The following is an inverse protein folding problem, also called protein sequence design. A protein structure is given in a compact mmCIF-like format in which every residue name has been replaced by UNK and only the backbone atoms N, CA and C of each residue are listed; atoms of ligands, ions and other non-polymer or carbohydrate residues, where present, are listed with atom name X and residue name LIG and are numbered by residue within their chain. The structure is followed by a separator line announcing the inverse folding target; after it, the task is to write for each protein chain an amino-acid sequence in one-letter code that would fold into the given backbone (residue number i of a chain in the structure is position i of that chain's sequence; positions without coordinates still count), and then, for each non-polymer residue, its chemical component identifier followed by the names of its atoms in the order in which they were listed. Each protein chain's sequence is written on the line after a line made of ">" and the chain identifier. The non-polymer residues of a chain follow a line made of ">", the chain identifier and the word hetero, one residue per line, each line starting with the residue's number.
data_IF_376562965849
#
_entry.id   IF_376562965849
#
_cell.length_a   1.000
_cell.length_b   1.000
_cell.length_c   1.000
_cell.angle_alpha   90.00
_cell.angle_beta   90.00
_cell.angle_gamma   90.00
#
_symmetry.space_group_name_H-M   'P 1'
#
loop_
_entity.id
_entity.type
_entity.pdbx_description
1 polymer ?
#
# COMPACT_ATOMS: atom_id res chain seq x y z
N UNK A 1 -7.27 6.43 38.45
CA UNK A 1 -7.87 7.69 38.17
C UNK A 1 -8.42 7.46 36.84
N UNK A 2 -10.32 7.48 37.09
CA UNK A 2 -10.48 6.77 35.76
C UNK A 2 -10.77 8.06 34.63
N UNK A 3 -10.68 7.28 33.57
CA UNK A 3 -11.32 7.97 32.07
C UNK A 3 -12.44 9.11 32.17
N UNK A 4 -12.37 10.19 32.08
CA UNK A 4 -13.35 10.85 32.77
C UNK A 4 -15.10 10.37 32.15
N UNK A 5 -16.15 10.71 32.94
CA UNK A 5 -16.90 10.14 32.59
C UNK A 5 -17.76 9.99 31.44
N UNK A 6 -17.18 10.93 30.17
CA UNK A 6 -17.66 10.92 29.03
C UNK A 6 -16.72 10.44 27.96
N UNK A 7 -15.89 9.78 28.39
CA UNK A 7 -14.04 9.50 27.61
C UNK A 7 -14.32 8.60 26.63
N UNK A 8 -15.52 7.87 26.24
CA UNK A 8 -15.82 6.55 26.38
C UNK A 8 -14.89 5.00 26.26
N UNK A 9 -14.57 5.53 27.51
CA UNK A 9 -13.48 4.16 27.75
C UNK A 9 -13.83 3.00 27.82
N UNK A 10 -13.27 1.82 27.07
CA UNK A 10 -13.55 0.36 26.45
C UNK A 10 -14.56 0.14 25.23
N UNK A 11 -15.31 1.44 25.07
CA UNK A 11 -16.55 1.42 23.94
C UNK A 11 -16.02 0.31 22.54
N UNK A 12 -14.69 0.62 22.40
CA UNK A 12 -14.32 0.42 21.49
C UNK A 12 -12.65 -0.36 21.26
N UNK A 13 -12.78 -2.08 21.46
CA UNK A 13 -11.49 -2.76 21.21
C UNK A 13 -11.44 -3.78 20.15
N UNK A 14 -9.85 -3.47 20.40
CA UNK A 14 -9.57 -4.54 19.26
C UNK A 14 -8.11 -5.27 19.31
N UNK A 15 -7.80 -6.59 18.97
CA UNK A 15 -6.48 -7.39 19.26
C UNK A 15 -5.59 -6.28 18.34
N UNK A 16 -4.25 -6.02 18.74
CA UNK A 16 -3.76 -5.43 18.18
C UNK A 16 -2.06 -6.64 17.10
N UNK A 17 -2.45 -8.07 17.51
CA UNK A 17 -1.21 -8.75 17.77
C UNK A 17 -0.57 -8.45 18.71
N UNK A 18 0.76 -9.62 18.53
CA UNK A 18 2.08 -9.00 19.27
C UNK A 18 3.31 -8.33 19.12
N UNK A 19 2.38 -7.11 18.70
CA UNK A 19 2.93 -5.55 18.69
C UNK A 19 4.57 -5.31 19.67
N UNK A 20 4.73 -6.05 20.58
CA UNK A 20 5.89 -5.93 21.85
C UNK A 20 6.54 -7.03 21.11
N UNK A 21 6.99 -8.34 20.31
CA UNK A 21 7.32 -9.18 20.50
C UNK A 21 8.07 -10.02 21.20
N UNK A 22 6.77 -10.73 21.93
CA UNK A 22 7.24 -11.37 23.41
C UNK A 22 6.33 -12.73 22.85
N UNK A 23 5.73 -12.73 21.83
CA UNK A 23 5.24 -13.98 21.57
C UNK A 23 3.45 -14.15 22.02
N UNK A 24 2.80 -12.80 22.61
CA UNK A 24 1.67 -13.24 22.95
C UNK A 24 1.09 -11.81 22.31
N UNK A 25 -0.06 -12.12 21.77
CA UNK A 25 -1.11 -10.89 21.48
C UNK A 25 -1.35 -10.46 21.98
N UNK A 26 -1.60 -8.81 22.22
CA UNK A 26 -1.64 -7.96 23.03
C UNK A 26 -3.07 -6.71 22.42
N UNK A 27 -3.68 -5.88 23.01
CA UNK A 27 -4.80 -5.52 22.99
C UNK A 27 -5.31 -4.09 23.02
N UNK A 28 -5.80 -3.18 21.91
CA UNK A 28 -5.91 -2.03 21.94
C UNK A 28 -7.18 -1.76 22.74
N UNK A 29 -7.74 -0.60 23.36
CA UNK A 29 -8.77 0.04 24.33
C UNK A 29 -8.50 1.64 23.65
N UNK A 30 -9.70 1.52 23.34
CA UNK A 30 -9.93 3.19 23.05
C UNK A 30 -10.81 4.21 24.01
N UNK A 31 -10.41 5.35 24.24
CA UNK A 31 -11.07 6.44 24.90
C UNK A 31 -11.40 7.61 24.15
N UNK A 32 -11.99 7.12 22.83
CA UNK A 32 -12.37 8.43 22.05
C UNK A 32 -12.55 10.13 22.38
N UNK A 33 -13.09 9.87 23.44
CA UNK A 33 -13.37 11.33 24.12
C UNK A 33 -12.52 11.93 24.90
N UNK A 34 -11.32 11.48 25.61
CA UNK A 34 -10.73 11.71 26.78
C UNK A 34 -9.81 13.17 26.19
N UNK A 35 -9.71 13.48 27.55
CA UNK A 35 -8.68 15.05 27.14
C UNK A 35 -7.40 14.91 27.89
N UNK A 36 -6.54 14.80 26.77
CA UNK A 36 -5.09 14.84 27.61
C UNK A 36 -3.79 14.92 25.99
N UNK A 37 -2.93 15.16 26.37
CA UNK A 37 -1.92 15.07 27.52
C UNK A 37 -2.78 16.58 28.63
N UNK A 38 -2.64 16.50 30.02
CA UNK A 38 -2.97 17.40 31.33
C UNK A 38 -4.35 18.26 31.48
N UNK A 39 -5.19 17.50 30.16
CA UNK A 39 -6.52 18.20 29.96
C UNK A 39 -6.32 19.19 29.17
N UNK A 40 -5.03 19.33 28.59
CA UNK A 40 -5.03 20.71 27.76
C UNK A 40 -5.29 20.06 26.15
N UNK A 41 -5.86 19.39 25.59
CA UNK A 41 -6.37 18.70 24.41
C UNK A 41 -7.37 18.51 24.77
N UNK A 42 -8.68 19.00 25.08
CA UNK A 42 -10.14 18.21 24.31
C UNK A 42 -10.39 17.58 24.10
N UNK A 43 -10.99 16.15 23.86
CA UNK A 43 -11.81 15.32 23.25
C UNK A 43 -10.16 15.06 21.99
N UNK A 44 -9.36 15.08 22.33
CA UNK A 44 -8.37 14.62 21.43
C UNK A 44 -8.60 12.88 21.58
N UNK A 45 -9.23 12.52 22.05
CA UNK A 45 -8.62 10.45 22.23
C UNK A 45 -7.58 10.15 22.78
N UNK A 46 -7.63 9.06 23.62
CA UNK A 46 -6.45 8.59 23.79
C UNK A 46 -6.99 6.58 23.37
N UNK A 47 -5.76 6.18 23.20
CA UNK A 47 -5.73 4.64 22.99
C UNK A 47 -4.63 4.05 24.14
N UNK A 48 -5.28 2.95 24.65
CA UNK A 48 -4.26 2.10 25.69
C UNK A 48 -3.71 0.81 24.50
N UNK A 49 -2.46 0.49 24.42
CA UNK A 49 -2.39 -0.65 24.32
C UNK A 49 -1.77 -1.43 25.28
N UNK A 50 -2.23 -2.29 25.28
CA UNK A 50 -1.95 -3.37 27.20
C UNK A 50 -1.26 -4.84 26.34
N UNK A 51 -0.11 -5.30 26.98
CA UNK A 51 0.41 -6.14 26.61
C UNK A 51 -0.05 -7.69 26.71
N UNK A 52 -0.06 -8.53 26.36
CA UNK A 52 -0.45 -9.95 26.55
C UNK A 52 0.39 -10.64 27.29
N UNK A 53 0.27 -11.62 27.91
CA UNK A 53 1.38 -12.46 28.41
C UNK A 53 1.33 -13.64 29.24
N UNK A 54 1.68 -14.68 29.02
CA UNK A 54 1.74 -16.31 29.32
C UNK A 54 1.29 -15.97 31.22
N UNK A 55 1.64 -15.33 31.98
CA UNK A 55 1.40 -15.02 33.49
C UNK A 55 -0.11 -15.23 33.54
N UNK A 56 -0.50 -15.42 35.32
CA UNK A 56 -1.62 -15.27 35.86
C UNK A 56 -2.51 -13.97 35.25
N UNK A 57 -4.08 -14.46 34.82
CA UNK A 57 -4.52 -13.02 34.55
C UNK A 57 -4.80 -12.08 35.95
N UNK A 58 -3.63 -10.55 36.03
CA UNK A 58 -4.50 -9.78 36.81
C UNK A 58 -4.72 -8.75 37.10
N UNK A 59 -5.43 -8.07 37.55
CA UNK A 59 -6.63 -6.58 37.83
C UNK A 59 -5.37 -5.51 36.88
N UNK A 60 -5.72 -4.48 36.33
CA UNK A 60 -4.78 -3.82 35.66
C UNK A 60 -5.26 -2.44 36.19
N UNK A 61 -4.28 -1.77 36.36
CA UNK A 61 -4.90 -0.12 36.50
C UNK A 61 -4.60 0.60 35.50
N UNK A 62 -5.01 1.09 34.54
CA UNK A 62 -4.45 1.92 33.22
C UNK A 62 -3.92 3.49 33.53
N UNK A 63 -4.63 3.86 35.05
CA UNK A 63 -3.71 5.32 34.98
C UNK A 63 -2.48 4.64 35.98
N UNK A 64 -1.59 3.74 36.12
CA UNK A 64 -0.65 3.53 36.66
C UNK A 64 0.15 2.42 36.33
N UNK A 65 -0.62 1.93 34.60
CA UNK A 65 0.25 0.66 34.22
C UNK A 65 1.64 1.08 33.90
N UNK A 66 2.74 0.73 34.16
CA UNK A 66 4.22 0.38 33.95
C UNK A 66 4.47 0.06 32.16
N UNK A 67 5.27 0.69 31.92
CA UNK A 67 5.86 0.11 30.36
C UNK A 67 6.31 -1.08 29.99
N UNK A 68 5.61 -2.18 30.68
CA UNK A 68 5.69 -3.56 30.40
C UNK A 68 4.94 -4.12 30.89
N UNK A 69 3.65 -3.60 31.34
CA UNK A 69 1.99 -3.97 30.61
C UNK A 69 1.24 -3.19 29.96
N UNK A 70 2.17 -2.06 29.10
CA UNK A 70 1.37 -2.02 28.01
C UNK A 70 1.76 0.09 28.20
N UNK A 71 1.33 0.53 27.63
CA UNK A 71 1.53 2.18 26.58
C UNK A 71 0.20 2.87 26.63
N UNK A 72 0.21 4.14 27.04
CA UNK A 72 -0.86 5.47 25.98
C UNK A 72 -0.74 6.41 25.08
N UNK A 73 -1.59 6.20 23.91
CA UNK A 73 -1.36 6.81 22.97
C UNK A 73 -2.42 7.82 22.85
N UNK A 74 -1.77 8.57 22.60
CA UNK A 74 -2.59 10.58 22.97
C UNK A 74 -2.97 11.07 21.47
N UNK A 75 -4.08 11.79 21.45
CA UNK A 75 -4.56 12.28 20.14
C UNK A 75 -3.39 13.48 19.89
N UNK A 76 -4.13 13.82 18.74
CA UNK A 76 -3.12 14.85 18.00
C UNK A 76 -3.59 16.27 18.41
N UNK A 77 -4.47 16.65 18.35
CA UNK A 77 -5.40 18.07 18.26
C UNK A 77 -6.58 17.56 19.21
N UNK A 78 -7.04 19.07 19.42
CA UNK A 78 -8.53 19.11 20.34
C UNK A 78 -9.54 18.43 19.03
N UNK A 79 -10.48 17.74 19.84
CA UNK A 79 -11.99 17.03 18.97
C UNK A 79 -11.27 16.25 17.72
N UNK A 80 -10.13 15.41 17.65
CA UNK A 80 -9.54 14.49 16.66
C UNK A 80 -10.39 13.11 16.78
N UNK A 81 -10.65 13.28 18.60
CA UNK A 81 -11.05 11.96 18.96
C UNK A 81 -10.31 10.41 18.19
N UNK A 82 -8.72 10.39 18.17
CA UNK A 82 -8.12 9.40 18.69
C UNK A 82 -8.49 8.00 19.06
N UNK A 83 -9.42 6.83 18.79
CA UNK A 83 -9.30 5.63 18.98
C UNK A 83 -10.46 5.12 18.42
N UNK A 84 -10.88 6.16 17.55
CA UNK A 84 -12.68 5.82 17.00
C UNK A 84 -12.67 4.29 16.30
N UNK A 85 -11.84 4.33 16.05
CA UNK A 85 -11.86 3.02 15.42
C UNK A 85 -10.33 1.63 15.53
N UNK A 86 -9.92 0.84 15.71
CA UNK A 86 -9.25 0.13 16.26
C UNK A 86 -9.03 -0.94 15.38
N UNK A 87 -8.07 -1.65 14.71
CA UNK A 87 -7.36 -2.54 14.59
C UNK A 87 -6.03 -3.36 14.45
N UNK A 88 -5.94 -4.62 14.60
CA UNK A 88 -4.77 -4.82 14.04
C UNK A 88 -4.44 -4.50 12.17
N UNK A 89 -2.95 -4.41 12.32
CA UNK A 89 -2.23 -4.17 11.05
C UNK A 89 -1.89 -5.47 10.18
N UNK A 90 -1.43 -6.38 11.00
CA UNK A 90 -0.26 -7.50 10.81
C UNK A 90 1.19 -6.76 10.39
N UNK A 91 1.46 -7.37 10.09
CA UNK A 91 3.07 -6.86 9.90
C UNK A 91 2.77 -5.86 7.85
N UNK A 92 2.88 -4.74 8.44
CA UNK A 92 2.04 -4.03 7.67
C UNK A 92 3.78 -3.43 7.02
N UNK A 93 4.47 -3.58 7.55
CA UNK A 93 6.11 -2.75 7.49
C UNK A 93 6.95 -3.50 7.27
N UNK A 94 6.43 -5.28 7.23
CA UNK A 94 7.40 -6.38 6.95
C UNK A 94 8.57 -6.26 7.87
N UNK A 95 8.54 -5.97 9.13
CA UNK A 95 9.61 -6.24 9.93
C UNK A 95 9.35 -7.32 10.49
N UNK A 96 8.28 -8.46 10.51
CA UNK A 96 8.11 -9.60 11.01
C UNK A 96 7.34 -9.15 12.55
N UNK A 97 7.05 -8.28 12.80
CA UNK A 97 6.42 -7.83 14.36
C UNK A 97 4.96 -7.18 13.65
N UNK A 98 3.80 -7.69 14.89
CA UNK A 98 2.45 -7.16 14.16
C UNK A 98 2.13 -5.65 14.66
N UNK A 99 1.69 -5.15 13.46
CA UNK A 99 1.15 -3.35 13.37
C UNK A 99 0.03 -3.38 13.79
N UNK A 100 -0.40 -2.06 14.66
CA UNK A 100 -1.69 -1.74 14.62
C UNK A 100 -2.35 -0.44 13.89
N UNK A 101 -3.93 -0.47 13.59
CA UNK A 101 -4.05 0.67 12.79
C UNK A 101 -4.98 1.69 14.26
N UNK A 102 -5.24 2.70 13.85
CA UNK A 102 -6.19 3.27 14.82
C UNK A 102 -6.59 4.44 14.22
N UNK A 103 -7.57 5.13 14.28
CA UNK A 103 -8.46 6.14 13.73
C UNK A 103 -8.44 7.16 14.83
N UNK A 104 -8.48 8.71 13.88
CA UNK A 104 -9.00 9.66 14.83
C UNK A 104 -10.07 10.40 13.40
N UNK A 105 -11.28 10.55 13.57
CA UNK A 105 -12.11 11.29 12.55
C UNK A 105 -12.66 12.28 12.72
N UNK A 106 -12.40 12.84 13.50
CA UNK A 106 -12.27 14.57 13.69
C UNK A 106 -10.87 15.20 13.23
N UNK A 107 -9.42 14.30 12.62
CA UNK A 107 -8.74 15.41 12.49
C UNK A 107 -8.85 16.18 11.01
N UNK A 108 -7.76 17.27 11.55
CA UNK A 108 -7.76 18.26 10.30
C UNK A 108 -7.00 17.89 9.61
N UNK A 109 -5.94 17.04 9.31
CA UNK A 109 -5.16 17.02 8.32
C UNK A 109 -3.70 17.40 8.54
N UNK A 110 -2.68 17.91 7.50
CA UNK A 110 -1.69 18.96 7.68
C UNK A 110 -1.90 20.21 7.93
N UNK A 111 -0.97 20.80 9.03
CA UNK A 111 -1.30 21.69 9.64
C UNK A 111 -2.54 22.40 9.84
N UNK A 112 -3.59 21.45 10.19
CA UNK A 112 -4.88 21.72 10.39
C UNK A 112 -5.83 22.49 9.40
N UNK A 113 -5.41 22.17 8.14
CA UNK A 113 -5.81 22.60 6.75
C UNK A 113 -7.48 22.33 6.49
N UNK A 114 -7.69 21.27 6.93
CA UNK A 114 -8.29 20.17 6.12
C UNK A 114 -9.51 19.83 7.42
N UNK A 115 -10.19 20.64 8.18
CA UNK A 115 -11.10 19.87 8.57
C UNK A 115 -11.89 18.96 8.65
N UNK A 116 -11.95 17.92 10.05
CA UNK A 116 -13.00 16.70 10.15
C UNK A 116 -12.39 16.16 8.45
N UNK A 117 -11.21 15.91 7.73
CA UNK A 117 -10.53 14.97 6.97
C UNK A 117 -10.05 13.73 7.55
N UNK A 118 -10.44 13.50 8.58
CA UNK A 118 -9.90 12.12 9.38
C UNK A 118 -8.56 11.99 8.85
N UNK A 119 -7.95 11.00 10.16
CA UNK A 119 -6.78 10.89 10.20
C UNK A 119 -6.64 9.24 10.64
N UNK A 120 -5.49 8.36 9.78
CA UNK A 120 -5.36 7.21 10.21
C UNK A 120 -3.92 7.07 10.80
N UNK A 121 -3.64 6.76 11.55
CA UNK A 121 -2.20 5.83 11.82
C UNK A 121 -2.17 5.05 12.16
N UNK A 122 -1.22 4.25 11.68
CA UNK A 122 -0.74 3.10 11.29
C UNK A 122 0.65 2.95 12.28
N UNK A 123 0.96 2.17 13.90
CA UNK A 123 1.53 2.27 14.43
C UNK A 123 2.58 0.76 14.22
N UNK A 124 3.69 1.16 14.12
CA UNK A 124 4.38 -0.12 13.84
C UNK A 124 5.24 -1.01 15.20
N UNK A 125 5.05 -2.09 15.35
CA UNK A 125 5.42 -3.27 16.07
C UNK A 125 6.85 -2.98 16.59
N UNK A 126 7.11 -3.61 17.75
CA UNK A 126 8.53 -3.00 17.83
C UNK A 126 9.03 -3.89 19.07
N UNK A 127 10.31 -4.14 19.38
CA UNK A 127 10.86 -5.05 20.12
C UNK A 127 10.75 -3.97 21.44
N UNK A 128 11.08 -4.81 22.85
CA UNK A 128 10.42 -4.39 24.04
C UNK A 128 11.18 -2.62 24.60
N UNK A 129 10.53 -2.14 25.16
CA UNK A 129 10.94 -0.53 25.72
C UNK A 129 10.39 0.11 25.06
N UNK A 130 8.80 -0.03 25.05
CA UNK A 130 7.68 0.97 24.35
C UNK A 130 7.79 2.51 25.57
N UNK A 131 7.16 3.45 24.59
CA UNK A 131 7.06 4.67 26.11
C UNK A 131 5.60 5.11 25.21
N UNK A 132 4.90 6.09 26.60
CA UNK A 132 3.68 6.45 25.89
C UNK A 132 3.85 7.66 24.56
N UNK A 133 3.56 7.43 23.80
CA UNK A 133 3.29 8.07 22.56
C UNK A 133 2.33 9.11 22.25
N UNK A 134 3.08 10.01 21.68
CA UNK A 134 1.89 11.53 21.51
C UNK A 134 1.81 12.01 20.11
N UNK A 135 1.02 11.52 19.54
CA UNK A 135 0.33 11.93 17.89
C UNK A 135 0.14 13.22 17.46
N UNK A 136 0.40 14.06 18.44
CA UNK A 136 0.41 16.12 18.33
C UNK A 136 2.10 16.06 17.27
N UNK A 137 3.10 14.92 17.78
CA UNK A 137 4.20 14.91 16.91
C UNK A 137 4.25 14.07 15.72
N UNK A 138 5.48 14.42 14.76
CA UNK A 138 5.33 13.41 14.04
C UNK A 138 5.61 11.74 14.23
N UNK A 139 5.05 11.14 13.73
CA UNK A 139 4.89 9.45 13.35
C UNK A 139 6.09 9.31 12.71
N UNK A 140 7.67 9.31 13.13
CA UNK A 140 8.22 9.23 12.49
C UNK A 140 8.63 7.86 12.03
N UNK A 141 9.46 7.53 10.27
CA UNK A 141 9.00 5.91 9.57
C UNK A 141 9.19 4.95 10.48
N UNK A 142 9.55 4.65 11.51
CA UNK A 142 10.85 3.94 12.40
C UNK A 142 9.50 3.20 13.73
N UNK A 143 7.86 4.48 13.79
CA UNK A 143 7.44 3.88 14.45
C UNK A 143 5.83 4.21 13.75
N UNK A 144 5.62 4.59 12.56
CA UNK A 144 4.52 4.22 12.12
C UNK A 144 4.61 4.69 10.76
N UNK A 145 3.43 4.92 10.18
CA UNK A 145 2.79 6.41 8.91
C UNK A 145 1.08 6.62 9.41
N UNK A 146 0.96 8.19 8.67
CA UNK A 146 -0.18 8.74 9.08
C UNK A 146 -0.89 8.71 7.55
N UNK A 147 -1.91 8.65 7.93
CA UNK A 147 -2.99 8.99 6.17
C UNK A 147 -3.82 10.08 7.06
N UNK A 148 -4.20 10.79 5.89
CA UNK A 148 -5.38 11.98 5.72
C UNK A 148 -5.78 12.28 4.97
N UNK A 149 -7.21 12.26 4.84
CA UNK A 149 -8.06 12.55 4.25
C UNK A 149 -7.89 13.71 3.03
N UNK A 150 -8.47 13.39 1.63
CA UNK A 150 -8.59 13.99 0.47
C UNK A 150 -9.47 15.25 0.90
N UNK A 151 -9.10 16.66 1.74
CA UNK A 151 -10.53 17.85 1.81
C UNK A 151 -10.68 18.08 0.14
N UNK A 152 -12.03 17.64 0.21
CA UNK A 152 -12.90 17.88 -1.23
C UNK A 152 -14.30 18.99 -1.04
N UNK A 153 -14.74 19.17 0.02
CA UNK A 153 -15.81 20.02 0.47
C UNK A 153 -15.56 20.05 2.14
N UNK A 154 -16.29 21.51 2.37
CA UNK A 154 -16.37 21.60 3.84
C UNK A 154 -17.06 20.62 4.54
N UNK A 155 -17.63 19.59 4.36
CA UNK A 155 -18.45 18.60 5.15
C UNK A 155 -17.97 17.41 5.12
N UNK A 156 -17.36 16.96 6.30
CA UNK A 156 -16.90 15.65 7.35
C UNK A 156 -16.81 14.49 6.41
N UNK A 157 -15.50 14.94 5.05
CA UNK A 157 -15.20 13.56 4.52
C UNK A 157 -14.35 13.11 5.59
N UNK A 158 -14.41 12.16 6.79
CA UNK A 158 -13.97 11.49 8.09
C UNK A 158 -13.43 10.53 6.74
N UNK A 159 -12.01 10.13 6.48
CA UNK A 159 -11.17 8.68 6.65
C UNK A 159 -11.10 8.45 7.60
N UNK A 160 -11.19 6.92 8.06
CA UNK A 160 -11.20 6.20 9.06
C UNK A 160 -12.55 6.16 9.94
N UNK A 161 -13.16 6.55 9.26
CA UNK A 161 -14.85 5.96 10.36
C UNK A 161 -14.57 4.79 10.59
N UNK A 162 -14.54 4.03 9.84
CA UNK A 162 -13.90 2.31 10.40
C UNK A 162 -12.43 2.04 10.17
N UNK A 163 -11.56 1.38 10.61
CA UNK A 163 -10.69 0.85 10.24
C UNK A 163 -10.76 -0.93 10.58
N UNK A 164 -9.95 -1.67 9.54
CA UNK A 164 -10.08 -2.76 9.52
C UNK A 164 -8.37 -3.54 9.25
N UNK A 165 -8.01 -4.73 9.64
CA UNK A 165 -6.88 -5.62 9.53
C UNK A 165 -7.56 -6.42 7.61
N UNK A 166 -7.17 -6.04 6.99
CA UNK A 166 -6.44 -6.91 5.49
C UNK A 166 -6.39 -7.73 5.09
N UNK A 167 -5.16 -8.13 5.81
CA UNK A 167 -4.00 -9.43 5.52
C UNK A 167 -3.35 -9.00 4.30
N UNK A 168 -2.28 -9.49 3.85
CA UNK A 168 -2.16 -9.26 2.26
C UNK A 168 -2.51 -9.40 1.45
N UNK A 169 -4.09 -8.54 0.70
CA UNK A 169 -5.00 -8.63 -0.05
C UNK A 169 -4.11 -8.29 -1.43
N UNK A 170 -3.07 -7.30 -2.06
CA UNK A 170 -2.50 -8.27 -3.01
C UNK A 170 -1.19 -8.73 -3.34
N UNK A 171 -1.40 -9.77 -2.38
CA UNK A 171 -0.10 -11.10 -2.00
C UNK A 171 1.64 -10.52 -2.46
N UNK A 172 1.73 -9.40 -2.39
CA UNK A 172 3.27 -8.31 -1.83
C UNK A 172 3.73 -8.64 -0.79
N UNK A 173 3.53 -9.71 0.18
CA UNK A 173 3.46 -10.10 1.27
C UNK A 173 4.09 -9.14 2.85
N UNK A 174 3.29 -7.79 2.46
CA UNK A 174 2.87 -7.07 3.76
C UNK A 174 1.37 -6.88 4.24
N UNK A 175 1.05 -7.20 5.51
CA UNK A 175 -0.29 -7.00 5.73
C UNK A 175 -1.23 -5.59 4.96
N UNK A 176 -2.33 -5.49 4.24
CA UNK A 176 -2.82 -4.59 4.05
C UNK A 176 -3.96 -4.01 5.14
N UNK A 177 -4.27 -2.97 5.14
CA UNK A 177 -5.32 -2.56 5.86
C UNK A 177 -6.41 -1.98 5.02
N UNK A 178 -7.86 -1.92 5.53
CA UNK A 178 -9.10 -1.72 4.81
C UNK A 178 -9.89 -0.39 5.83
N UNK A 179 -10.05 0.88 5.41
CA UNK A 179 -10.34 2.14 5.56
C UNK A 179 -11.48 2.75 5.42
N UNK A 180 -12.95 2.92 6.21
CA UNK A 180 -14.12 2.94 5.74
C UNK A 180 -14.41 4.72 5.51
N UNK A 181 -14.79 5.50 4.85
CA UNK A 181 -14.78 6.95 4.68
C UNK A 181 -16.28 7.02 4.15
N UNK A 182 -17.03 7.74 5.30
CA UNK A 182 -18.07 8.57 5.74
C UNK A 182 -18.34 9.19 4.70
N UNK A 183 -19.52 9.47 3.80
CA UNK A 183 -19.76 10.60 3.18
C UNK A 183 -19.39 11.33 2.14
N UNK A 184 -18.42 10.54 1.64
CA UNK A 184 -17.65 10.82 0.15
C UNK A 184 -18.62 11.39 -0.93
N UNK A 185 -18.14 12.07 -1.67
CA UNK A 185 -19.45 12.32 -3.04
C UNK A 185 -17.94 11.86 -4.18
N UNK A 186 -17.46 10.35 -4.37
CA UNK A 186 -16.79 10.41 -5.29
C UNK A 186 -17.63 9.97 -6.91
N UNK A 187 -18.70 9.83 -6.62
CA UNK A 187 -19.61 9.55 -7.83
C UNK A 187 -20.26 11.25 -8.41
N UNK A 188 -19.53 11.75 -9.42
CA UNK A 188 -20.30 12.96 -10.42
C UNK A 188 -21.45 13.59 -9.54
N UNK A 189 -21.34 13.65 -8.57
CA UNK A 189 -22.73 14.46 -7.70
C UNK A 189 -23.93 13.83 -7.76
N UNK A 190 -24.05 12.72 -8.48
CA UNK A 190 -25.40 12.20 -8.58
C UNK A 190 -25.77 11.21 -7.27
N UNK A 191 -25.14 10.97 -6.22
CA UNK A 191 -25.06 10.35 -4.97
C UNK A 191 -24.33 10.96 -3.63
N UNK A 192 -25.15 11.84 -2.82
CA UNK A 192 -24.97 12.40 -1.67
C UNK A 192 -24.29 11.15 -0.62
N UNK A 193 -23.59 11.50 -0.19
CA UNK A 193 -23.11 10.61 1.09
C UNK A 193 -22.78 8.94 0.85
N UNK A 194 -22.57 8.79 -0.39
CA UNK A 194 -22.68 7.40 -1.34
C UNK A 194 -21.85 6.51 0.13
N UNK A 195 -20.19 7.48 0.30
CA UNK A 195 -19.31 6.61 1.72
C UNK A 195 -18.55 6.02 0.63
N UNK A 196 -17.39 5.18 1.05
CA UNK A 196 -16.33 4.88 -0.08
C UNK A 196 -15.48 3.89 1.39
N UNK A 197 -14.74 2.63 0.69
CA UNK A 197 -13.35 1.94 1.22
C UNK A 197 -12.28 2.23 0.54
N UNK A 198 -11.33 2.64 0.98
CA UNK A 198 -9.76 2.44 0.64
C UNK A 198 -9.33 1.46 0.93
N UNK A 199 -8.69 0.29 0.39
CA UNK A 199 -7.35 -0.61 0.56
C UNK A 199 -6.40 0.27 0.77
N UNK A 200 -5.14 0.56 1.94
CA UNK A 200 -4.03 0.66 2.36
C UNK A 200 -3.10 -0.07 2.28
N UNK A 201 -2.06 -0.51 0.97
CA UNK A 201 -1.45 -1.48 0.78
C UNK A 201 -0.33 -1.33 2.07
N UNK A 202 0.79 -2.09 2.60
CA UNK A 202 1.73 -2.43 3.35
C UNK A 202 2.46 -2.04 2.63
N UNK A 203 4.18 -2.37 3.00
CA UNK A 203 4.96 -2.09 2.71
C UNK A 203 6.25 -1.49 3.26
N UNK A 204 7.68 -1.62 2.76
CA UNK A 204 8.89 -1.50 3.42
C UNK A 204 9.12 0.02 3.48
N UNK A 205 8.43 1.17 4.38
CA UNK A 205 8.66 2.19 4.83
C UNK A 205 10.11 2.59 5.84
N UNK A 206 10.98 1.78 5.67
CA UNK A 206 12.04 1.93 6.35
C UNK A 206 12.68 2.72 5.82
N UNK A 207 13.16 2.65 4.19
CA UNK A 207 13.74 3.26 3.03
C UNK A 207 12.53 4.54 2.83
N UNK A 208 13.33 5.78 3.27
CA UNK A 208 13.15 7.31 2.28
C UNK A 208 13.43 6.54 0.56
N UNK A 209 12.42 7.54 -0.08
CA UNK A 209 13.04 7.27 -1.35
C UNK A 209 14.34 7.61 -1.73
N UNK A 210 15.09 6.65 -2.57
CA UNK A 210 16.83 6.85 -2.58
C UNK A 210 16.64 7.93 -3.64
N UNK A 211 16.15 7.67 -4.66
CA UNK A 211 15.75 8.96 -5.71
C UNK A 211 14.41 9.17 -6.01
N UNK A 212 13.93 10.57 -5.91
CA UNK A 212 12.52 11.19 -6.44
C UNK A 212 13.27 11.92 -7.82
N UNK A 213 12.75 12.12 -8.19
CA UNK A 213 12.06 13.10 -10.11
C UNK A 213 11.55 14.35 -9.43
N UNK A 214 11.30 14.48 -10.90
CA UNK A 214 10.93 15.80 -10.66
C UNK A 214 9.39 16.45 -11.25
N UNK A 215 8.98 17.12 -11.38
CA UNK A 215 7.41 17.49 -12.41
C UNK A 215 7.97 17.32 -14.05
N UNK A 216 8.92 17.17 -14.54
CA UNK A 216 9.64 16.91 -15.78
C UNK A 216 9.92 15.39 -16.19
N UNK A 217 10.50 15.17 -17.15
CA UNK A 217 11.38 13.89 -17.72
C UNK A 217 11.90 13.82 -16.99
N UNK A 218 12.69 12.78 -16.11
CA UNK A 218 13.81 12.69 -15.63
C UNK A 218 14.62 11.08 -15.66
N UNK A 219 15.51 10.82 -15.53
CA UNK A 219 16.46 9.58 -15.47
C UNK A 219 16.81 9.78 -14.77
N UNK A 220 16.73 8.27 -13.77
CA UNK A 220 17.17 7.85 -12.55
C UNK A 220 17.15 6.51 -12.92
N UNK A 221 18.90 6.25 -11.79
CA UNK A 221 19.31 4.87 -12.46
C UNK A 221 19.68 4.71 -10.63
N UNK A 222 19.52 3.57 -10.11
CA UNK A 222 19.70 2.58 -8.65
C UNK A 222 21.58 2.22 -8.75
N UNK A 223 21.29 1.57 -7.86
CA UNK A 223 23.06 0.73 -6.96
C UNK A 223 22.99 -0.81 -7.62
N UNK A 224 23.63 -1.14 -7.04
CA UNK A 224 23.75 -2.99 -7.11
C UNK A 224 23.43 -3.62 -5.82
N UNK A 225 22.57 -2.09 -4.85
CA UNK A 225 21.82 -2.72 -3.35
C UNK A 225 20.76 -2.10 -3.62
N UNK A 226 19.57 -3.16 -2.82
CA UNK A 226 17.96 -2.41 -2.66
C UNK A 226 17.76 -0.91 -2.79
N UNK A 227 17.40 -0.44 -3.72
CA UNK A 227 16.76 0.95 -3.81
C UNK A 227 15.19 1.60 -4.30
N UNK A 228 15.06 2.49 -3.82
CA UNK A 228 13.55 2.76 -4.11
C UNK A 228 13.68 4.30 -5.08
N UNK A 229 13.25 3.81 -6.16
CA UNK A 229 13.35 4.83 -7.24
C UNK A 229 11.62 5.72 -7.25
N UNK A 230 11.87 7.31 -7.73
CA UNK A 230 9.94 7.08 -7.90
C UNK A 230 10.55 8.42 -8.75
N UNK A 231 9.86 8.55 -9.76
CA UNK A 231 10.12 9.09 -11.57
C UNK A 231 9.24 10.63 -10.98
N UNK A 232 8.00 10.49 -10.04
CA UNK A 232 7.11 11.78 -9.93
C UNK A 232 6.34 11.97 -11.09
N UNK A 233 6.44 12.85 -11.90
CA UNK A 233 5.89 13.34 -13.00
C UNK A 233 6.53 13.64 -14.03
N UNK A 234 5.91 13.23 -15.13
CA UNK A 234 6.51 13.28 -16.28
C UNK A 234 6.80 12.29 -17.13
N UNK A 235 7.36 11.74 -18.08
CA UNK A 235 7.81 10.35 -18.70
C UNK A 235 9.15 10.64 -18.45
N UNK A 236 9.35 9.33 -16.93
CA UNK A 236 10.62 9.22 -16.78
C UNK A 236 11.53 7.92 -17.05
N UNK A 237 12.72 7.63 -17.10
CA UNK A 237 13.32 6.72 -17.67
C UNK A 237 14.34 6.15 -15.90
N UNK A 238 13.24 4.95 -15.46
CA UNK A 238 13.58 4.51 -14.17
C UNK A 238 14.30 2.79 -14.45
N UNK A 239 15.85 2.99 -13.86
CA UNK A 239 16.93 1.79 -13.97
C UNK A 239 16.96 0.85 -12.59
N UNK A 240 16.41 0.33 -12.28
CA UNK A 240 16.66 -0.30 -10.87
C UNK A 240 18.20 -0.73 -10.96
N UNK A 241 18.84 -1.55 -11.94
CA UNK A 241 20.68 -2.05 -11.89
C UNK A 241 20.38 -3.49 -10.82
N UNK A 242 20.91 -3.56 -10.16
CA UNK A 242 20.24 -4.80 -9.44
C UNK A 242 20.28 -4.47 -7.73
N UNK A 243 20.01 -5.66 -7.26
CA UNK A 243 19.30 -5.61 -5.97
C UNK A 243 18.13 -5.76 -5.79
N UNK A 244 17.36 -5.14 -4.58
CA UNK A 244 15.53 -5.58 -4.59
C UNK A 244 15.13 -4.26 -4.40
N UNK A 245 14.90 -4.29 -5.86
CA UNK A 245 14.11 -2.29 -5.97
C UNK A 245 12.98 -2.11 -6.16
N UNK A 246 12.47 -0.99 -5.93
CA UNK A 246 11.20 -0.39 -6.08
C UNK A 246 11.08 0.84 -7.04
N UNK A 247 10.63 0.58 -7.95
CA UNK A 247 10.62 1.38 -9.37
C UNK A 247 9.06 2.09 -9.17
N UNK A 248 9.17 3.33 -9.67
CA UNK A 248 7.44 3.89 -9.25
C UNK A 248 7.49 4.91 -10.28
N UNK A 249 7.07 4.91 -11.26
CA UNK A 249 6.74 5.44 -12.68
C UNK A 249 6.54 7.18 -12.34
N UNK A 250 5.12 7.05 -11.93
CA UNK A 250 4.62 8.20 -11.14
C UNK A 250 3.31 8.77 -12.17
N UNK A 251 3.54 9.78 -12.94
CA UNK A 251 2.53 10.29 -13.29
C UNK A 251 2.96 10.86 -14.93
N UNK A 252 2.73 10.31 -16.09
CA UNK A 252 3.13 10.43 -17.29
C UNK A 252 3.45 8.61 -17.78
N UNK A 253 3.76 8.41 -19.26
CA UNK A 253 4.22 7.43 -19.86
C UNK A 253 5.72 6.83 -19.56
N UNK A 254 6.18 6.52 -18.52
CA UNK A 254 7.16 5.66 -18.36
C UNK A 254 7.97 4.24 -18.62
N UNK A 255 9.32 4.35 -18.32
CA UNK A 255 10.10 3.37 -18.62
C UNK A 255 10.53 3.26 -17.61
N UNK A 256 10.70 1.64 -17.21
CA UNK A 256 11.13 1.27 -15.97
C UNK A 256 11.92 -0.53 -16.35
N UNK A 257 12.89 0.11 -16.41
CA UNK A 257 13.83 -1.13 -16.38
C UNK A 257 14.09 -1.83 -15.21
N UNK A 258 13.64 -3.28 -14.98
CA UNK A 258 13.66 -4.56 -14.03
C UNK A 258 14.73 -5.35 -13.98
N UNK A 259 14.82 -6.09 -13.13
CA UNK A 259 15.75 -7.43 -13.34
C UNK A 259 14.48 -8.56 -12.45
N UNK A 260 14.74 -9.67 -12.29
CA UNK A 260 13.82 -10.50 -11.39
C UNK A 260 13.96 -10.26 -10.08
N UNK A 261 14.93 -9.64 -9.61
CA UNK A 261 15.08 -9.62 -7.84
C UNK A 261 14.78 -8.62 -7.25
N UNK A 262 13.71 -7.49 -8.14
CA UNK A 262 13.05 -6.43 -7.90
C UNK A 262 11.38 -6.48 -7.44
N UNK A 263 11.52 -5.46 -6.36
CA UNK A 263 10.11 -6.09 -5.36
C UNK A 263 8.82 -5.48 -6.00
N UNK A 264 9.00 -4.16 -6.61
CA UNK A 264 8.28 -3.93 -7.23
C UNK A 264 8.53 -2.63 -8.58
N UNK A 265 7.41 -3.09 -9.44
CA UNK A 265 7.66 -2.32 -10.78
C UNK A 265 6.40 -1.93 -10.84
N UNK A 266 5.86 -0.72 -10.42
CA UNK A 266 4.60 0.18 -10.90
C UNK A 266 4.89 1.12 -11.51
N UNK A 267 4.26 1.12 -12.79
CA UNK A 267 3.88 2.30 -13.63
C UNK A 267 3.55 3.62 -13.51
N UNK A 268 2.12 3.04 -12.71
CA UNK A 268 1.65 4.40 -12.43
C UNK A 268 0.61 5.03 -13.23
N UNK A 269 0.43 5.95 -13.66
CA UNK A 269 -0.76 6.79 -14.52
C UNK A 269 -0.05 7.27 -15.62
N UNK A 270 -0.81 6.42 -16.67
CA UNK A 270 -0.33 6.82 -18.12
C UNK A 270 -0.07 5.94 -19.54
N UNK A 271 0.80 5.57 -20.19
CA UNK A 271 0.99 4.39 -20.82
C UNK A 271 2.61 3.57 -20.58
N UNK A 272 3.14 2.72 -19.78
CA UNK A 272 4.33 2.78 -19.44
C UNK A 272 4.74 1.25 -19.59
N UNK A 273 6.03 1.35 -19.76
CA UNK A 273 6.89 -0.01 -20.52
C UNK A 273 7.71 -0.78 -19.28
N UNK A 274 7.29 -2.00 -18.64
CA UNK A 274 8.23 -2.08 -18.21
C UNK A 274 8.99 -3.18 -18.95
N UNK A 275 10.84 -2.51 -19.11
CA UNK A 275 11.67 -3.33 -19.92
C UNK A 275 12.63 -4.39 -18.87
N UNK A 276 12.81 -5.68 -19.27
CA UNK A 276 13.50 -6.58 -18.82
C UNK A 276 15.01 -6.55 -18.84
N UNK A 277 15.78 -6.69 -17.84
CA UNK A 277 17.20 -6.61 -17.99
C UNK A 277 17.61 -7.59 -17.31
N UNK A 278 18.58 -8.17 -18.49
CA UNK A 278 19.19 -9.92 -18.36
C UNK A 278 18.91 -10.45 -19.77
N UNK A 279 19.85 -11.52 -20.01
CA UNK A 279 19.57 -12.48 -20.56
C UNK A 279 18.60 -14.25 -20.22
N UNK A 280 18.06 -14.85 -21.07
CA UNK A 280 17.86 -16.01 -20.64
C UNK A 280 16.87 -15.92 -19.31
N UNK A 281 15.84 -15.26 -19.07
CA UNK A 281 15.61 -14.69 -18.05
C UNK A 281 13.99 -14.68 -18.38
N UNK A 282 13.14 -15.72 -17.24
CA UNK A 282 11.92 -16.26 -17.18
C UNK A 282 11.16 -15.59 -16.30
N UNK A 283 10.16 -15.12 -16.81
CA UNK A 283 8.85 -13.96 -15.87
C UNK A 283 7.74 -15.13 -15.84
N UNK A 284 7.11 -15.40 -14.91
CA UNK A 284 6.01 -16.39 -14.61
C UNK A 284 5.18 -15.45 -13.75
N UNK A 285 4.24 -15.42 -14.39
CA UNK A 285 3.20 -14.56 -13.76
C UNK A 285 2.37 -15.30 -12.92
N UNK A 286 2.11 -16.33 -13.23
CA UNK A 286 0.90 -17.71 -13.19
C UNK A 286 1.12 -18.25 -11.63
N UNK A 287 1.58 -18.18 -11.21
CA UNK A 287 2.19 -19.09 -9.19
C UNK A 287 1.87 -18.50 -8.31
N UNK A 288 2.08 -19.39 -7.36
CA UNK A 288 1.57 -18.85 -6.01
C UNK A 288 2.26 -17.95 -5.01
N UNK A 289 3.08 -17.31 -5.90
CA UNK A 289 3.89 -16.43 -5.62
C UNK A 289 3.90 -15.47 -6.75
N UNK A 290 2.74 -14.64 -7.04
CA UNK A 290 2.30 -14.13 -8.48
C UNK A 290 4.23 -13.40 -7.97
N UNK A 291 4.94 -13.15 -9.33
CA UNK A 291 5.67 -11.51 -9.54
C UNK A 291 4.42 -10.35 -9.63
N UNK A 292 4.68 -10.00 -8.16
CA UNK A 292 3.50 -9.05 -7.63
C UNK A 292 4.08 -7.47 -7.93
N UNK A 293 5.29 -8.39 -8.20
CA UNK A 293 6.39 -6.63 -8.85
C UNK A 293 5.45 -5.88 -9.48
N UNK A 294 5.08 -6.02 -10.73
CA UNK A 294 4.05 -5.48 -11.62
C UNK A 294 2.87 -4.78 -11.16
N UNK A 295 2.66 -3.49 -11.45
CA UNK A 295 0.95 -2.43 -11.44
C UNK A 295 1.18 -1.72 -12.45
N UNK A 296 0.30 -1.25 -13.03
CA UNK A 296 -0.16 -0.16 -14.13
C UNK A 296 0.99 -0.26 -15.35
N UNK A 297 1.03 -1.30 -16.08
CA UNK A 297 1.92 -2.06 -16.89
C UNK A 297 1.50 -1.95 -18.05
N UNK A 298 1.36 -1.38 -19.49
CA UNK A 298 0.32 -1.70 -20.92
C UNK A 298 1.54 -2.27 -21.45
N UNK A 299 2.74 -2.09 -21.73
CA UNK A 299 3.94 -2.79 -22.69
C UNK A 299 4.73 -3.33 -21.27
N UNK A 300 4.86 -4.81 -22.15
CA UNK A 300 6.04 -5.58 -21.48
C UNK A 300 7.44 -5.88 -22.47
N UNK A 301 8.36 -5.47 -21.87
CA UNK A 301 9.50 -5.23 -23.02
C UNK A 301 10.34 -6.38 -23.07
N UNK A 302 10.16 -7.36 -23.53
CA UNK A 302 11.42 -8.35 -23.56
C UNK A 302 12.86 -8.20 -24.17
N UNK A 303 12.52 -7.14 -25.24
CA UNK A 303 13.54 -6.93 -26.12
C UNK A 303 14.98 -6.67 -25.39
N UNK A 304 15.89 -6.99 -25.91
CA UNK A 304 17.82 -7.42 -25.23
C UNK A 304 18.30 -8.38 -25.88
N UNK A 305 18.93 -8.59 -24.73
CA UNK A 305 20.13 -9.95 -24.87
C UNK A 305 19.51 -11.38 -24.59
N UNK A 306 19.80 -12.69 -25.41
CA UNK A 306 19.46 -13.96 -24.55
C UNK A 306 18.01 -13.87 -24.79
N UNK A 307 17.24 -15.49 -24.95
CA UNK A 307 15.84 -15.67 -25.29
C UNK A 307 14.95 -15.68 -23.55
N UNK A 308 14.26 -14.64 -23.91
CA UNK A 308 13.38 -14.49 -22.53
C UNK A 308 12.29 -14.90 -22.49
N UNK A 309 11.51 -15.72 -21.19
CA UNK A 309 9.98 -16.28 -21.55
C UNK A 309 9.46 -15.16 -20.53
N UNK A 310 8.00 -14.94 -21.03
CA UNK A 310 6.90 -14.49 -20.31
C UNK A 310 6.07 -16.01 -20.22
N UNK A 311 5.51 -16.12 -18.96
CA UNK A 311 4.36 -17.08 -18.88
C UNK A 311 3.19 -15.88 -18.23
N UNK A 312 1.92 -15.84 -18.56
CA UNK A 312 1.03 -14.88 -17.86
C UNK A 312 -0.46 -15.55 -18.20
N UNK A 313 -1.72 -15.32 -17.61
CA UNK A 313 -2.89 -15.94 -17.48
C UNK A 313 -3.54 -14.65 -18.00
N UNK A 314 -4.95 -14.65 -18.08
CA UNK A 314 -6.20 -13.85 -18.57
C UNK A 314 -6.03 -12.63 -17.53
N UNK A 315 -6.48 -13.21 -16.20
CA UNK A 315 -6.35 -12.50 -15.13
C UNK A 315 -4.90 -11.98 -14.93
N UNK A 316 -3.90 -11.79 -15.20
CA UNK A 316 -2.86 -10.92 -15.20
C UNK A 316 -2.57 -9.83 -16.34
N UNK A 317 -2.93 -10.28 -17.37
CA UNK A 317 -3.75 -8.81 -18.49
C UNK A 317 -4.51 -7.80 -17.45
N UNK A 318 -5.49 -8.47 -17.32
CA UNK A 318 -6.49 -7.52 -16.42
C UNK A 318 -6.06 -6.86 -15.06
N UNK A 319 -5.48 -7.17 -14.47
CA UNK A 319 -4.39 -7.16 -13.21
C UNK A 319 -3.35 -6.17 -13.33
N UNK A 320 -2.76 -5.82 -14.53
CA UNK A 320 -1.41 -5.24 -14.95
C UNK A 320 -1.97 -4.23 -15.27
N UNK A 321 -3.12 -4.14 -16.41
CA UNK A 321 -3.10 -2.58 -16.80
C UNK A 321 -4.30 -2.07 -16.05
N UNK A 322 -3.91 -0.67 -15.80
CA UNK A 322 -5.24 -0.29 -15.32
C UNK A 322 -6.14 0.75 -16.04
N UNK A 323 -5.38 0.64 -17.54
CA UNK A 323 -6.26 1.33 -18.56
C UNK A 323 -6.54 0.38 -19.63
N UNK A 324 -8.17 0.17 -20.22
CA UNK A 324 -7.81 -0.90 -21.49
C UNK A 324 -8.10 -1.98 -21.30
N UNK A 325 -7.64 -2.98 -20.49
CA UNK A 325 -7.45 -4.11 -20.64
C UNK A 325 -6.98 -4.42 -21.58
N UNK A 326 -5.64 -4.06 -21.72
CA UNK A 326 -4.87 -4.31 -23.03
C UNK A 326 -3.22 -4.00 -22.91
N UNK A 327 -2.65 -5.52 -23.21
CA UNK A 327 -1.23 -5.15 -22.59
C UNK A 327 -0.66 -5.43 -23.81
N UNK A 328 0.53 -5.12 -24.15
CA UNK A 328 1.43 -5.35 -25.32
C UNK A 328 2.96 -6.12 -24.74
N UNK A 329 2.70 -7.17 -25.68
CA UNK A 329 4.70 -7.73 -25.12
C UNK A 329 4.84 -7.46 -26.63
N UNK A 330 6.34 -6.84 -26.53
CA UNK A 330 7.40 -6.53 -26.87
C UNK A 330 8.80 -7.77 -27.22
N UNK A 331 9.21 -7.94 -28.27
CA UNK A 331 10.17 -8.70 -27.97
C UNK A 331 11.22 -9.15 -29.54
N UNK A 332 12.14 -9.51 -29.44
CA UNK A 332 12.65 -10.31 -30.12
C UNK A 332 13.51 -11.48 -30.88
N UNK A 333 13.82 -11.85 -31.80
CA UNK A 333 13.66 -13.27 -32.26
C UNK A 333 14.34 -13.76 -31.22
N UNK A 334 13.54 -15.24 -30.33
CA UNK A 334 14.64 -16.17 -29.02
C UNK A 334 13.57 -15.97 -28.26
N UNK A 335 12.83 -14.83 -28.10
CA UNK A 335 11.80 -14.70 -26.80
C UNK A 335 10.54 -15.48 -27.16
N UNK A 336 10.01 -15.59 -25.94
CA UNK A 336 8.80 -16.56 -25.92
C UNK A 336 7.74 -16.02 -24.97
N UNK A 337 6.02 -16.13 -25.25
CA UNK A 337 4.73 -15.64 -24.69
C UNK A 337 4.21 -17.32 -24.50
N UNK A 338 4.01 -17.18 -23.19
CA UNK A 338 2.97 -18.33 -23.10
C UNK A 338 1.80 -18.39 -22.23
N UNK A 339 1.11 -18.58 -22.97
CA UNK A 339 -0.50 -18.30 -22.44
C UNK A 339 -1.97 -20.02 -22.69
N UNK A 340 -2.02 -20.88 -21.74
CA UNK A 340 -2.03 -21.79 -22.15
C UNK A 340 -3.33 -22.41 -21.37
N UNK A 341 -4.43 -22.67 -21.69
CA UNK A 341 -5.81 -23.14 -21.23
C UNK A 341 -7.04 -21.98 -21.15
N UNK A 342 -6.88 -21.11 -21.86
CA UNK A 342 -7.27 -19.21 -21.82
C UNK A 342 -8.37 -19.33 -22.25
N UNK A 343 -8.39 -19.89 -23.71
CA UNK A 343 -9.30 -20.08 -24.36
C UNK A 343 -8.83 -18.48 -25.36
N UNK A 344 -8.33 -17.88 -25.55
CA UNK A 344 -7.89 -16.71 -26.44
C UNK A 344 -8.46 -17.27 -27.99
N UNK A 345 -9.11 -15.97 -27.85
CA UNK A 345 -9.07 -15.89 -29.48
C UNK A 345 -8.63 -15.09 -30.30
N UNK A 346 -7.44 -15.70 -31.10
CA UNK A 346 -6.72 -14.83 -32.09
C UNK A 346 -7.54 -13.75 -33.16
N UNK A 347 -7.07 -12.99 -33.03
CA UNK A 347 -7.47 -11.73 -34.47
C UNK A 347 -7.07 -11.49 -35.26
N UNK A 348 -7.39 -10.54 -35.77
CA UNK A 348 -5.85 -10.09 -37.20
C UNK A 348 -4.83 -9.25 -36.49
N UNK A 349 -4.11 -9.48 -37.38
CA UNK A 349 -2.41 -8.53 -36.86
C UNK A 349 -2.68 -7.31 -36.96
N UNK A 350 -2.53 -6.38 -36.23
CA UNK A 350 -2.19 -5.20 -35.97
C UNK A 350 -0.39 -4.51 -35.98
N UNK A 351 -0.57 -3.47 -37.40
CA UNK A 351 0.76 -2.58 -36.73
C UNK A 351 1.03 -1.27 -36.20
N UNK A 352 1.78 -1.83 -35.47
CA UNK A 352 2.15 -0.24 -34.01
C UNK A 352 3.71 0.16 -34.03
N UNK A 353 3.75 1.47 -34.53
CA UNK A 353 5.00 1.78 -34.49
C UNK A 353 6.11 1.16 -35.69
N UNK A 354 5.54 0.26 -36.71
CA UNK A 354 6.26 0.01 -38.03
C UNK A 354 6.49 -1.75 -37.10
N UNK A 355 5.86 -2.25 -36.34
CA UNK A 355 6.04 -3.91 -35.59
C UNK A 355 4.79 -4.17 -35.98
N UNK A 356 4.55 -5.15 -36.63
CA UNK A 356 3.31 -6.29 -36.81
C UNK A 356 3.35 -7.11 -35.14
N UNK A 357 2.09 -6.99 -34.87
CA UNK A 357 1.26 -7.55 -33.57
C UNK A 357 0.17 -8.62 -33.90
N UNK A 358 0.24 -9.85 -33.02
CA UNK A 358 -1.16 -10.20 -33.19
C UNK A 358 -1.73 -10.60 -31.76
N UNK A 359 -2.82 -10.15 -32.47
CA UNK A 359 -4.35 -9.68 -31.23
C UNK A 359 -5.09 -11.26 -30.73
N UNK A 360 -4.87 -11.13 -29.33
CA UNK A 360 -5.64 -12.37 -29.08
C UNK A 360 -7.03 -11.44 -27.59
N UNK A 361 -7.68 -12.01 -27.86
CA UNK A 361 -9.08 -11.36 -26.77
C UNK A 361 -9.42 -12.67 -26.19
N UNK A 362 -10.06 -12.31 -24.83
CA UNK A 362 -10.64 -13.20 -24.12
C UNK A 362 -11.31 -12.59 -23.04
N UNK A 363 -12.72 -12.56 -23.66
CA UNK A 363 -13.73 -11.67 -22.47
C UNK A 363 -13.21 -9.72 -22.73
N UNK A 364 -12.81 -9.33 -21.94
CA UNK A 364 -12.29 -8.09 -21.66
C UNK A 364 -10.96 -7.80 -21.71
N UNK A 365 -10.22 -8.49 -21.78
CA UNK A 365 -8.53 -8.75 -21.77
C UNK A 365 -7.93 -9.12 -23.08
N UNK A 366 -7.42 -8.18 -23.54
CA UNK A 366 -6.60 -7.87 -25.05
C UNK A 366 -5.08 -8.13 -24.82
N UNK A 367 -4.46 -8.95 -25.11
CA UNK A 367 -2.94 -9.26 -25.77
C UNK A 367 -2.60 -9.13 -26.82
N UNK A 368 -1.60 -8.52 -27.32
CA UNK A 368 -1.34 -8.08 -28.81
C UNK A 368 0.29 -8.20 -27.98
N UNK A 369 0.81 -9.70 -29.08
CA UNK A 369 1.93 -10.13 -29.15
C UNK A 369 2.84 -9.94 -30.16
N UNK A 370 4.07 -9.29 -29.95
CA UNK A 370 4.83 -9.12 -31.24
C UNK A 370 5.24 -10.60 -32.20
N UNK A 371 5.07 -10.68 -33.21
CA UNK A 371 4.79 -11.72 -34.36
C UNK A 371 6.55 -12.10 -34.17
N UNK A 372 7.38 -10.88 -34.04
CA UNK A 372 8.80 -11.93 -33.62
C UNK A 372 9.20 -12.83 -32.32
N UNK A 373 8.25 -12.98 -31.96
CA UNK A 373 7.79 -13.65 -30.30
C UNK A 373 7.70 -15.22 -30.81
N UNK A 374 8.21 -16.39 -30.16
CA UNK A 374 6.89 -17.53 -30.14
C UNK A 374 6.30 -17.64 -29.28
N UNK A 375 5.39 -17.84 -29.49
CA UNK A 375 3.81 -17.58 -29.08
C UNK A 375 3.35 -18.73 -28.93
N UNK A 376 2.93 -19.67 -27.58
CA UNK A 376 2.13 -20.22 -26.76
C UNK A 376 0.83 -20.31 -26.24
N UNK A 377 -0.12 -19.81 -26.99
CA UNK A 377 -1.09 -19.28 -27.18
C UNK A 377 -2.56 -20.42 -27.40
N UNK A 378 -3.31 -20.72 -26.66
CA UNK A 378 -4.58 -21.73 -26.74
C UNK A 378 -5.71 -20.96 -25.43
#
# INVERSE_FOLDING_TARGET
>A
MRANPSSNFGTIMAAAGDVNADGFADILIGASWADRPNNARSRSGETYLIFGHGGTPADLDTATMSPTQGIRIFGADRYDALGWSLAAAGDFNGDGIDDFVESAFGGDGILNARAGSGEIFVLFGKAPGWVDIDLARPVGSANGVRFIGGGGLPDYNAVGNTVSSGGDINGDGFDDIVVGVRRTNLDDHAHFESGAAYVLYGGDFSKSVDKLGSTGNDRLGGTNGADVLNGGRGNDLLIGGGGSDVLIGGAGNDELRFDLFDRMVNGGGGRDTAHLMGAGKLIDMTGATPYHAFKSIEIIDLTGFGDNSLILDMLDVLRLTDRGNALRIDGNAGDSVTSLGQDWVTGALTTIQGTEYQTHTQGAATLLLDTDLTQFIS
#
